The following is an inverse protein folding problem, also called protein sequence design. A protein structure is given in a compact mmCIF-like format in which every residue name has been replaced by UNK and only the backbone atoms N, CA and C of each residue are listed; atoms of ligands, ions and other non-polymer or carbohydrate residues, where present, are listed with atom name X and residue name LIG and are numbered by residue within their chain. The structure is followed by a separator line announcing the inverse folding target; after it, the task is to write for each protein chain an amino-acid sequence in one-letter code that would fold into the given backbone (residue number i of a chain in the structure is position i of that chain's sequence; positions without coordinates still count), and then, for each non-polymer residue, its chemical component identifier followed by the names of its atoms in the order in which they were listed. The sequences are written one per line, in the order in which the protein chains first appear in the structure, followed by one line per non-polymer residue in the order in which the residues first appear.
data_IF_135960832621
#
_entry.id   IF_135960832621
#
_cell.length_a   1.000
_cell.length_b   1.000
_cell.length_c   1.000
_cell.angle_alpha   90.00
_cell.angle_beta   90.00
_cell.angle_gamma   90.00
#
_symmetry.space_group_name_H-M   'P 1'
#
loop_
_entity.id
_entity.type
_entity.pdbx_description
1 polymer ?
#
# COMPACT_ATOMS: atom_id res chain seq x y z
N UNK A 1 -8.50 -16.39 -4.17
CA UNK A 1 -7.97 -14.62 -5.10
C UNK A 1 -6.35 -14.92 -5.42
N UNK A 2 -5.74 -15.36 -5.88
CA UNK A 2 -4.09 -15.05 -6.17
C UNK A 2 -4.10 -14.19 -6.96
N UNK A 3 -3.44 -12.91 -6.74
CA UNK A 3 -2.83 -11.59 -7.42
C UNK A 3 -1.57 -11.96 -8.49
N UNK A 4 -1.42 -11.63 -9.59
CA UNK A 4 -0.66 -12.01 -10.61
C UNK A 4 0.75 -11.67 -10.46
N UNK A 5 2.00 -12.53 -10.94
CA UNK A 5 3.36 -11.98 -10.00
C UNK A 5 3.97 -10.95 -10.46
N UNK A 6 3.16 -10.12 -11.67
CA UNK A 6 3.69 -8.93 -11.74
C UNK A 6 3.02 -7.79 -11.21
N UNK A 7 1.95 -8.26 -10.42
CA UNK A 7 1.17 -7.26 -9.49
C UNK A 7 1.78 -7.20 -8.13
N UNK A 8 2.42 -8.77 -7.95
CA UNK A 8 3.16 -8.82 -6.36
C UNK A 8 4.78 -8.05 -6.52
N UNK A 9 4.84 -8.35 -7.95
CA UNK A 9 6.64 -7.10 -8.20
C UNK A 9 6.14 -5.87 -7.89
N UNK A 10 5.12 -4.83 -8.79
CA UNK A 10 4.74 -3.88 -8.82
C UNK A 10 4.31 -3.34 -7.31
N UNK A 11 3.49 -4.45 -6.74
CA UNK A 11 3.53 -3.78 -4.93
C UNK A 11 4.92 -3.55 -4.63
N UNK A 12 5.61 -4.45 -4.50
CA UNK A 12 6.68 -4.42 -3.89
C UNK A 12 7.77 -3.59 -4.29
N UNK A 13 7.93 -3.29 -5.39
CA UNK A 13 8.40 -2.48 -6.15
C UNK A 13 8.40 -0.99 -5.59
N UNK A 14 6.90 -0.35 -5.29
CA UNK A 14 6.56 0.75 -5.23
C UNK A 14 7.09 0.93 -3.87
N UNK A 15 6.44 0.15 -2.83
CA UNK A 15 6.71 -0.21 -1.20
C UNK A 15 8.66 0.09 -0.44
N UNK A 16 9.24 -0.43 -1.69
CA UNK A 16 10.26 -0.29 -1.45
C UNK A 16 10.63 1.24 -1.74
N UNK A 17 10.66 1.88 -2.76
CA UNK A 17 10.74 2.86 -3.43
C UNK A 17 10.41 4.18 -2.40
N UNK A 18 9.16 4.11 -1.65
CA UNK A 18 8.51 4.73 -0.77
C UNK A 18 9.04 4.56 0.41
N UNK A 19 9.48 4.04 1.05
CA UNK A 19 10.43 3.45 2.41
C UNK A 19 11.86 4.26 1.99
N UNK A 20 12.82 4.09 0.88
CA UNK A 20 13.92 4.55 0.67
C UNK A 20 13.93 6.17 0.45
N UNK A 21 12.55 6.96 0.08
CA UNK A 21 12.73 8.21 -0.24
C UNK A 21 11.67 8.61 0.95
N UNK A 22 11.71 7.86 1.89
CA UNK A 22 10.84 8.31 3.38
C UNK A 22 11.43 7.65 4.84
N UNK A 23 12.75 7.63 5.04
CA UNK A 23 13.40 6.63 6.14
C UNK A 23 13.14 6.70 7.68
N UNK A 24 12.19 8.13 7.65
CA UNK A 24 11.46 8.15 8.98
C UNK A 24 10.12 7.72 9.57
N UNK A 25 9.62 7.08 7.91
CA UNK A 25 8.10 6.32 8.25
C UNK A 25 8.52 5.02 8.30
N UNK A 26 7.68 4.30 8.80
CA UNK A 26 7.17 2.93 9.34
C UNK A 26 6.58 2.64 8.01
N UNK A 27 6.47 1.09 8.25
CA UNK A 27 5.98 0.37 6.84
C UNK A 27 4.41 1.09 6.96
N UNK A 28 3.83 0.50 8.50
CA UNK A 28 2.11 1.06 8.25
C UNK A 28 1.60 2.53 8.48
N UNK A 29 2.78 4.10 8.31
CA UNK A 29 2.72 4.78 8.24
C UNK A 29 2.81 4.94 6.15
N UNK A 30 3.36 4.37 5.62
CA UNK A 30 3.53 4.54 4.43
C UNK A 30 1.96 3.99 4.18
N UNK A 31 1.86 2.60 4.31
CA UNK A 31 0.68 2.09 3.82
C UNK A 31 -0.81 2.64 4.14
N UNK A 32 -1.02 4.32 5.46
CA UNK A 32 -1.89 4.65 5.91
C UNK A 32 -1.65 5.61 5.05
N UNK A 33 -1.06 6.42 3.87
CA UNK A 33 -1.10 7.19 3.70
C UNK A 33 -1.38 7.03 2.13
N UNK A 34 -0.65 5.63 1.34
CA UNK A 34 -1.35 4.76 0.10
C UNK A 34 -2.78 4.60 0.23
N UNK A 35 -3.43 4.44 1.01
CA UNK A 35 -5.01 4.21 1.57
C UNK A 35 -5.34 5.39 1.43
N UNK A 36 -4.87 6.47 2.07
CA UNK A 36 -5.58 7.96 2.08
C UNK A 36 -5.65 8.19 0.54
N UNK A 37 -4.35 8.35 0.11
CA UNK A 37 -3.97 8.71 -1.28
C UNK A 37 -5.59 7.63 -2.37
N UNK A 38 -5.16 6.74 -2.16
CA UNK A 38 -6.02 6.08 -2.94
C UNK A 38 -7.82 5.69 -2.55
N UNK A 39 -8.26 7.27 -2.00
CA UNK A 39 -9.62 7.01 -1.28
C UNK A 39 -10.37 5.48 -1.10
N UNK A 40 -9.77 5.15 -0.18
CA UNK A 40 -10.32 3.89 -0.16
C UNK A 40 -11.25 3.97 1.36
N UNK A 41 -12.81 3.69 0.46
CA UNK A 41 -13.54 3.80 2.17
C UNK A 41 -13.48 2.69 2.86
N UNK A 42 -12.75 2.64 3.38
CA UNK A 42 -13.03 1.44 4.89
C UNK A 42 -13.88 1.33 5.32
N UNK A 43 -15.36 1.35 5.30
CA UNK A 43 -16.56 1.29 5.98
C UNK A 43 -17.31 -0.12 4.80
N UNK A 44 -16.84 0.46 3.18
CA UNK A 44 -17.31 -0.85 2.59
C UNK A 44 -15.99 -1.71 2.18
N UNK A 45 -14.68 -2.26 2.98
CA UNK A 45 -13.89 -2.87 3.32
C UNK A 45 -14.14 -3.64 4.29
N UNK A 46 -14.26 -3.01 5.79
CA UNK A 46 -14.94 -4.01 6.89
C UNK A 46 -16.00 -4.41 6.69
N UNK A 47 -17.33 -3.84 5.83
CA UNK A 47 -18.94 -4.45 5.98
C UNK A 47 -18.88 -5.13 4.90
N UNK A 48 -18.25 -6.10 4.11
CA UNK A 48 -18.12 -7.23 3.33
C UNK A 48 -18.59 -8.56 4.21
#
# INVERSE_FOLDING_TARGET
MVRSINAQAEYWIKIGMLAEANPSMTFSDIMRDQMKLAEVDLRKVVGG
#
